data_IF_980096195374
#
_entry.id   IF_980096195374
#
_cell.length_a   1.000
_cell.length_b   1.000
_cell.length_c   1.000
_cell.angle_alpha   90.00
_cell.angle_beta   90.00
_cell.angle_gamma   90.00
#
_symmetry.space_group_name_H-M   'P 1'
#
loop_
_entity.id
_entity.type
_entity.pdbx_description
1 polymer ?
#
# COMPACT_ATOMS: atom_id res chain seq x y z
N UNK A 1 2.59 -32.46 15.49
CA UNK A 1 2.65 -30.88 14.28
C UNK A 1 1.27 -30.53 14.50
N UNK A 2 1.07 -29.19 14.96
CA UNK A 2 -0.28 -28.70 14.71
C UNK A 2 -0.81 -28.48 13.27
N UNK A 3 -2.47 -28.18 13.31
CA UNK A 3 -3.10 -27.82 11.93
C UNK A 3 -2.28 -26.72 11.47
N UNK A 4 -1.79 -26.01 12.33
CA UNK A 4 -1.40 -24.35 11.30
C UNK A 4 0.43 -24.75 11.16
N UNK A 5 1.02 -25.51 11.95
CA UNK A 5 2.30 -25.71 11.32
C UNK A 5 2.17 -27.03 9.94
N UNK A 6 1.41 -27.44 10.02
CA UNK A 6 0.76 -27.70 8.47
C UNK A 6 0.45 -26.98 7.50
N UNK A 7 -0.38 -26.10 7.47
CA UNK A 7 -1.06 -25.12 6.75
C UNK A 7 -0.32 -24.60 6.31
N UNK A 8 0.82 -23.60 7.63
CA UNK A 8 1.94 -22.74 7.22
C UNK A 8 3.34 -23.64 5.65
N UNK A 9 3.66 -24.97 6.26
CA UNK A 9 4.21 -25.43 5.18
C UNK A 9 3.77 -25.68 3.95
N UNK A 10 2.43 -26.07 4.00
CA UNK A 10 1.81 -26.14 2.91
C UNK A 10 1.94 -24.93 1.95
N UNK A 11 1.74 -23.98 3.08
CA UNK A 11 1.53 -22.42 1.98
C UNK A 11 3.03 -21.81 1.26
N UNK A 12 4.16 -22.29 2.46
CA UNK A 12 5.51 -22.13 2.26
C UNK A 12 6.35 -22.75 0.50
N UNK A 13 5.69 -24.11 0.81
CA UNK A 13 5.39 -24.86 -0.42
C UNK A 13 5.15 -24.26 -2.01
N UNK A 14 3.96 -23.94 -1.40
CA UNK A 14 3.29 -23.18 -3.06
C UNK A 14 3.82 -21.84 -3.11
N UNK A 15 4.91 -21.43 -2.37
CA UNK A 15 5.33 -20.10 -2.73
C UNK A 15 6.53 -20.13 -3.02
N UNK A 16 7.35 -22.00 -2.97
CA UNK A 16 8.83 -21.94 -3.25
C UNK A 16 9.14 -20.87 -4.82
N UNK A 17 8.68 -21.99 -5.64
CA UNK A 17 9.07 -20.63 -7.15
C UNK A 17 8.93 -19.20 -7.11
N UNK A 18 7.83 -18.07 -5.98
CA UNK A 18 7.93 -17.40 -5.96
C UNK A 18 9.24 -16.95 -5.36
N UNK A 19 9.51 -17.40 -4.49
CA UNK A 19 10.34 -16.74 -3.37
C UNK A 19 11.71 -16.79 -4.10
N UNK A 20 12.10 -17.71 -4.65
CA UNK A 20 12.89 -17.70 -5.58
C UNK A 20 13.14 -16.47 -6.18
N UNK A 21 12.09 -16.12 -7.29
CA UNK A 21 11.92 -15.26 -8.11
C UNK A 21 12.38 -13.75 -7.13
N UNK A 22 11.33 -13.62 -6.52
CA UNK A 22 11.35 -12.46 -5.76
C UNK A 22 13.10 -12.02 -5.15
N UNK A 23 13.43 -13.16 -5.00
CA UNK A 23 14.92 -13.04 -4.09
C UNK A 23 16.22 -12.47 -5.50
N UNK A 24 15.79 -13.47 -6.24
CA UNK A 24 16.37 -12.92 -7.58
C UNK A 24 15.85 -11.40 -8.25
N UNK A 25 14.82 -10.81 -8.13
CA UNK A 25 14.60 -9.42 -7.79
C UNK A 25 15.33 -7.97 -7.08
N UNK A 26 15.59 -8.81 -5.69
CA UNK A 26 16.29 -8.04 -4.82
C UNK A 26 15.20 -7.61 -4.09
N UNK A 27 14.11 -8.87 -3.76
CA UNK A 27 12.88 -8.34 -2.58
C UNK A 27 13.00 -9.52 -1.82
N UNK A 28 13.07 -9.07 -0.53
CA UNK A 28 12.53 -9.72 0.47
C UNK A 28 11.70 -8.93 1.59
N UNK A 29 10.70 -8.49 0.78
CA UNK A 29 9.62 -7.91 1.76
C UNK A 29 8.22 -8.59 0.91
N UNK A 30 7.57 -9.45 1.53
CA UNK A 30 6.62 -9.92 1.17
C UNK A 30 5.72 -10.94 1.72
N UNK A 31 4.52 -11.83 1.30
CA UNK A 31 3.55 -12.63 2.21
C UNK A 31 4.24 -13.89 2.48
N UNK A 32 4.21 -14.90 3.21
CA UNK A 32 4.52 -15.72 3.64
C UNK A 32 3.57 -16.76 4.06
N UNK A 33 2.22 -16.06 4.51
CA UNK A 33 1.23 -16.94 5.08
C UNK A 33 -0.17 -15.91 4.92
N UNK A 34 -1.15 -16.30 4.00
CA UNK A 34 -2.65 -15.42 4.18
C UNK A 34 -3.45 -15.93 5.15
N UNK A 35 -3.44 -16.48 6.23
CA UNK A 35 -4.51 -17.03 7.07
C UNK A 35 -5.71 -17.42 6.24
N UNK A 36 -6.12 -16.21 6.41
CA UNK A 36 -8.06 -16.53 5.71
C UNK A 36 -7.97 -17.20 4.45
N UNK A 37 -7.20 -17.44 3.86
CA UNK A 37 -7.33 -18.44 2.10
C UNK A 37 -6.35 -19.37 2.95
N UNK A 38 -5.75 -19.83 3.71
CA UNK A 38 -4.37 -20.89 3.86
C UNK A 38 -4.98 -21.48 5.13
N UNK A 39 -6.09 -21.26 5.38
CA UNK A 39 -6.44 -22.34 6.82
C UNK A 39 -6.31 -22.10 8.21
N UNK A 40 -6.11 -20.34 8.54
CA UNK A 40 -5.95 -20.20 9.66
C UNK A 40 -6.24 -18.64 9.66
N UNK A 41 -8.14 -18.50 9.61
CA UNK A 41 -8.30 -16.88 9.54
C UNK A 41 -8.06 -16.04 10.38
N UNK A 42 -7.33 -14.94 10.35
CA UNK A 42 -7.41 -14.04 10.94
C UNK A 42 -6.10 -13.96 11.09
N UNK A 43 -5.12 -14.80 11.01
CA UNK A 43 -3.53 -14.93 10.82
C UNK A 43 -2.99 -14.44 9.74
N UNK A 44 -1.74 -13.85 10.03
CA UNK A 44 -0.74 -13.54 9.22
C UNK A 44 0.77 -13.55 9.27
N UNK A 45 1.34 -13.54 8.24
CA UNK A 45 3.09 -13.54 8.64
C UNK A 45 3.52 -13.35 7.32
N UNK A 46 4.43 -11.94 7.33
CA UNK A 46 4.99 -11.51 6.36
C UNK A 46 6.63 -11.58 6.89
N UNK A 47 7.33 -11.26 5.84
CA UNK A 47 9.00 -10.74 6.09
C UNK A 47 8.96 -9.45 5.27
N UNK A 48 9.95 -8.58 6.27
CA UNK A 48 10.06 -7.11 5.68
C UNK A 48 11.30 -7.29 6.22
N UNK A 49 12.52 -7.29 4.87
CA UNK A 49 13.67 -7.86 5.40
C UNK A 49 14.55 -8.70 6.10
N UNK A 50 15.01 -8.20 7.28
CA UNK A 50 15.17 -9.25 8.22
C UNK A 50 13.70 -9.31 9.55
N UNK A 51 13.09 -8.69 9.34
CA UNK A 51 12.01 -9.00 10.12
C UNK A 51 10.81 -9.75 9.64
N UNK A 52 9.79 -10.80 11.28
CA UNK A 52 9.28 -11.68 10.29
C UNK A 52 8.12 -11.18 11.51
N UNK A 53 7.14 -10.59 10.75
CA UNK A 53 5.71 -9.76 11.44
C UNK A 53 5.15 -10.50 11.10
N UNK A 54 4.32 -11.11 11.80
CA UNK A 54 3.07 -11.78 12.75
C UNK A 54 1.92 -11.17 13.42
N UNK A 55 0.85 -11.34 12.59
CA UNK A 55 -0.27 -10.35 13.45
C UNK A 55 -1.59 -11.43 13.07
N UNK A 56 -2.09 -11.54 14.61
CA UNK A 56 -3.31 -12.52 14.79
C UNK A 56 -5.00 -10.74 14.38
N UNK A 57 -5.83 -11.21 13.87
CA UNK A 57 -7.08 -10.34 14.08
C UNK A 57 -8.26 -10.91 14.92
N UNK A 58 -8.43 -11.99 15.15
CA UNK A 58 -9.65 -12.34 15.67
C UNK A 58 -9.44 -13.40 17.12
N UNK A 59 -8.16 -14.33 16.93
CA UNK A 59 -7.75 -14.94 18.82
C UNK A 59 -6.34 -14.51 18.76
N UNK A 60 -5.59 -14.57 19.72
CA UNK A 60 -4.14 -14.68 20.15
C UNK A 60 -3.63 -15.43 19.34
N UNK A 61 -2.14 -15.82 19.08
CA UNK A 61 -1.43 -16.89 19.22
C UNK A 61 -0.41 -17.39 20.70
N UNK A 62 -0.33 -18.38 21.01
CA UNK A 62 0.27 -18.69 22.36
C UNK A 62 1.71 -18.64 21.60
N UNK A 63 2.49 -18.69 22.91
CA UNK A 63 3.99 -18.53 22.90
C UNK A 63 4.88 -19.97 22.19
N UNK A 64 4.15 -21.25 22.50
CA UNK A 64 4.84 -22.49 21.76
C UNK A 64 4.37 -22.31 19.91
N UNK A 65 3.18 -21.74 19.36
CA UNK A 65 2.67 -21.77 18.50
C UNK A 65 3.60 -20.79 17.63
N UNK A 66 3.93 -19.49 18.60
CA UNK A 66 4.52 -18.07 17.35
C UNK A 66 5.96 -18.76 17.43
N UNK A 67 6.84 -19.54 18.44
CA UNK A 67 8.04 -20.33 18.24
C UNK A 67 8.00 -21.04 17.31
N UNK A 68 7.03 -21.97 17.29
CA UNK A 68 7.41 -23.37 15.85
C UNK A 68 6.73 -22.50 14.54
N UNK A 69 5.65 -21.79 14.66
CA UNK A 69 5.94 -20.69 13.26
C UNK A 69 7.04 -20.48 12.83
N UNK A 70 7.69 -19.33 13.76
CA UNK A 70 9.22 -18.44 13.08
C UNK A 70 10.16 -19.65 12.87
N UNK A 71 10.59 -21.08 13.86
CA UNK A 71 11.22 -22.08 13.30
C UNK A 71 10.99 -22.77 11.75
N UNK A 72 9.68 -22.58 11.35
CA UNK A 72 9.41 -23.26 10.34
C UNK A 72 9.95 -22.49 9.01
N UNK A 73 9.81 -21.10 9.17
CA UNK A 73 10.05 -20.09 8.49
C UNK A 73 11.54 -20.21 8.07
N UNK A 74 12.21 -19.84 9.55
CA UNK A 74 13.44 -19.78 9.07
C UNK A 74 14.52 -20.83 8.64
N UNK A 75 14.00 -21.82 8.46
CA UNK A 75 14.09 -23.52 7.91
C UNK A 75 13.63 -23.01 6.66
N UNK A 76 12.68 -22.75 6.09
CA UNK A 76 12.48 -22.84 5.00
C UNK A 76 12.87 -21.85 4.13
N UNK A 77 13.85 -20.12 4.74
CA UNK A 77 14.68 -19.12 4.38
C UNK A 77 15.84 -19.74 4.69
N UNK A 78 16.03 -20.60 5.08
CA UNK A 78 17.94 -20.75 5.43
C UNK A 78 18.25 -20.01 6.40
N UNK A 79 18.00 -19.11 6.96
CA UNK A 79 18.36 -18.03 7.83
C UNK A 79 17.44 -17.37 9.35
N UNK A 80 17.99 -17.04 10.32
CA UNK A 80 17.29 -16.62 11.23
C UNK A 80 16.41 -14.95 11.05
N UNK A 81 15.36 -14.79 11.57
CA UNK A 81 14.41 -13.74 11.58
C UNK A 81 14.27 -12.80 12.75
N UNK A 82 13.61 -12.20 12.49
CA UNK A 82 13.67 -10.57 13.99
C UNK A 82 12.05 -10.98 14.07
N UNK A 83 11.55 -11.57 15.06
CA UNK A 83 10.15 -12.08 15.34
C UNK A 83 9.38 -10.84 15.67
N UNK A 84 8.35 -10.08 15.18
CA UNK A 84 7.64 -9.38 15.73
C UNK A 84 6.06 -9.84 15.61
N UNK A 85 5.55 -10.05 16.98
CA UNK A 85 4.31 -10.35 16.77
C UNK A 85 3.25 -9.29 17.30
N UNK A 86 2.40 -9.20 16.66
CA UNK A 86 1.27 -7.46 17.06
C UNK A 86 -0.35 -8.54 16.72
N UNK A 87 -0.79 -8.48 18.03
CA UNK A 87 -2.02 -9.16 18.61
C UNK A 87 -2.89 -7.99 18.00
N UNK A 88 -4.12 -8.24 17.16
CA UNK A 88 -4.98 -7.33 17.15
C UNK A 88 -6.66 -7.65 17.27
N UNK A 89 -6.36 -9.04 17.78
CA UNK A 89 -7.45 -9.51 18.29
C UNK A 89 -8.46 -8.89 18.89
N UNK A 90 -8.36 -7.95 19.60
CA UNK A 90 -8.87 -6.72 20.41
C UNK A 90 -9.89 -5.99 19.70
N UNK A 91 -10.59 -4.66 19.89
CA UNK A 91 -11.93 -4.39 19.49
C UNK A 91 -11.00 -3.23 18.52
N UNK A 92 -11.70 -2.76 17.51
CA UNK A 92 -11.28 -2.22 16.09
C UNK A 92 -9.46 -2.92 15.97
N UNK A 93 -9.41 -3.80 16.10
CA UNK A 93 -7.93 -4.56 15.55
C UNK A 93 -7.23 -3.32 15.59
N UNK A 94 -6.97 -3.15 17.06
CA UNK A 94 -5.54 -2.33 17.54
C UNK A 94 -4.75 -3.23 17.69
N UNK A 95 -3.69 -2.96 17.91
CA UNK A 95 -2.25 -3.58 18.12
C UNK A 95 -2.41 -3.34 19.82
N UNK A 96 -2.33 -4.74 20.63
CA UNK A 96 -2.30 -4.99 22.06
C UNK A 96 -1.01 -5.02 22.08
N UNK A 97 -0.29 -3.77 22.84
CA UNK A 97 0.81 -3.33 23.71
C UNK A 97 1.40 -3.95 24.55
N UNK A 98 0.26 -4.66 25.21
CA UNK A 98 0.72 -5.74 26.59
C UNK A 98 1.15 -7.00 26.25
N UNK A 99 2.66 -7.59 26.57
CA UNK A 99 3.70 -8.36 26.21
C UNK A 99 2.56 -9.82 26.33
N UNK A 100 1.63 -10.04 26.36
CA UNK A 100 1.03 -11.36 27.11
C UNK A 100 1.35 -12.55 26.47
N UNK A 101 2.14 -12.44 25.20
CA UNK A 101 1.89 -13.44 24.30
C UNK A 101 3.51 -13.46 24.13
N UNK A 102 4.07 -12.52 23.79
CA UNK A 102 5.39 -12.62 23.27
C UNK A 102 6.18 -11.06 23.23
N UNK A 103 7.49 -10.85 23.67
CA UNK A 103 8.15 -10.14 23.99
C UNK A 103 8.92 -9.90 23.23
N UNK A 104 8.91 -8.99 21.85
CA UNK A 104 9.91 -9.17 20.76
C UNK A 104 11.33 -8.41 20.96
N UNK A 105 12.75 -8.68 20.76
CA UNK A 105 13.87 -8.28 20.58
C UNK A 105 13.79 -6.63 20.46
N UNK A 106 14.96 -6.36 21.45
CA UNK A 106 15.19 -4.48 21.31
C UNK A 106 15.53 -4.80 19.30
N UNK A 107 16.77 -5.41 18.93
CA UNK A 107 16.93 -5.64 17.75
C UNK A 107 15.80 -5.74 16.60
N UNK A 108 14.32 -6.49 16.90
CA UNK A 108 13.54 -6.50 16.36
C UNK A 108 12.69 -5.43 15.86
N UNK A 109 12.40 -4.54 17.05
CA UNK A 109 12.05 -3.26 17.50
C UNK A 109 12.33 -1.93 16.70
N UNK A 110 14.18 -2.34 16.50
CA UNK A 110 14.12 -1.17 15.58
C UNK A 110 14.02 -0.45 14.21
N UNK A 111 14.72 0.30 13.80
CA UNK A 111 14.21 0.62 12.22
C UNK A 111 15.33 -0.10 11.39
N UNK A 112 14.57 -0.83 11.02
CA UNK A 112 15.33 -1.97 10.09
C UNK A 112 15.42 -1.35 8.37
N UNK A 113 15.91 -2.20 7.55
CA UNK A 113 15.64 -1.89 5.92
C UNK A 113 15.29 -3.51 4.92
N UNK A 114 14.44 -3.18 4.66
CA UNK A 114 13.44 -4.18 3.94
C UNK A 114 13.86 -3.64 2.21
N UNK A 115 13.98 -4.88 1.72
CA UNK A 115 13.85 -4.69 -0.31
C UNK A 115 12.67 -5.33 -1.08
N UNK A 116 12.42 -4.18 -1.90
CA UNK A 116 11.36 -4.78 -2.71
C UNK A 116 11.63 -3.86 -4.05
N UNK A 117 11.73 -4.58 -5.44
CA UNK A 117 12.25 -4.08 -6.39
C UNK A 117 13.42 -3.97 -6.42
N UNK A 118 14.63 -4.23 -5.88
CA UNK A 118 15.97 -3.78 -5.42
C UNK A 118 15.64 -2.38 -5.36
N UNK A 119 14.63 -2.01 -4.15
CA UNK A 119 14.73 -0.62 -3.59
C UNK A 119 14.91 -0.63 -2.20
N UNK A 120 15.25 0.28 -1.41
CA UNK A 120 15.80 0.53 -0.21
C UNK A 120 14.31 1.27 0.67
N UNK A 121 14.02 0.26 1.73
CA UNK A 121 12.60 0.59 2.53
C UNK A 121 13.04 0.76 3.97
N UNK A 122 12.14 1.53 4.65
CA UNK A 122 12.37 1.74 6.30
C UNK A 122 11.34 0.87 6.74
N UNK A 123 11.70 -0.38 7.37
CA UNK A 123 10.37 -1.28 7.86
C UNK A 123 10.50 -1.28 9.59
N UNK A 124 9.52 -1.28 9.97
CA UNK A 124 9.13 -1.09 11.61
C UNK A 124 7.93 -2.22 11.65
N UNK A 125 8.21 -2.99 12.42
CA UNK A 125 6.86 -4.29 12.72
C UNK A 125 6.11 -3.38 13.70
N UNK A 126 6.51 -2.57 14.57
CA UNK A 126 5.73 -2.38 15.47
C UNK A 126 6.26 -0.82 15.82
N UNK A 127 5.16 0.20 15.66
CA UNK A 127 5.29 1.52 16.00
C UNK A 127 4.26 2.11 16.54
N UNK A 128 4.42 3.68 16.40
CA UNK A 128 3.30 4.18 16.80
C UNK A 128 2.07 4.50 16.70
N UNK A 129 1.64 4.39 14.69
CA UNK A 129 0.60 3.44 14.15
C UNK A 129 0.41 2.44 13.99
N UNK A 130 -0.66 1.70 13.24
CA UNK A 130 -1.15 0.38 13.21
C UNK A 130 -0.86 -0.48 12.14
N UNK A 131 0.01 0.09 11.01
CA UNK A 131 0.05 -0.37 9.82
C UNK A 131 1.30 -0.53 9.50
N UNK A 132 2.14 -1.68 9.18
CA UNK A 132 3.16 -2.02 8.45
C UNK A 132 3.33 -0.94 7.68
N UNK A 133 5.02 -0.12 7.46
CA UNK A 133 5.39 0.88 7.13
C UNK A 133 5.39 0.65 5.12
N UNK A 134 4.89 -0.47 4.47
CA UNK A 134 4.91 -0.47 3.17
C UNK A 134 3.63 -1.92 3.19
N UNK A 135 2.60 -1.72 2.24
CA UNK A 135 1.80 -2.77 2.17
C UNK A 135 2.09 -3.69 1.15
N UNK A 136 2.28 -4.70 1.55
CA UNK A 136 2.71 -5.49 0.37
C UNK A 136 1.68 -6.04 -1.08
N UNK A 137 0.51 -6.14 -0.75
CA UNK A 137 -0.22 -6.49 -1.15
C UNK A 137 -0.09 -5.38 -2.92
N UNK A 138 0.08 -3.79 -2.54
CA UNK A 138 0.56 -3.32 -3.77
C UNK A 138 1.87 -3.06 -4.29
N UNK A 139 2.68 -4.56 -3.73
CA UNK A 139 3.75 -4.80 -4.50
C UNK A 139 3.84 -4.60 -5.99
N UNK A 140 2.86 -5.49 -7.13
CA UNK A 140 2.70 -5.41 -8.18
C UNK A 140 2.41 -4.00 -8.92
N UNK A 141 1.44 -3.25 -8.10
CA UNK A 141 0.98 -1.54 -8.50
C UNK A 141 2.37 -0.74 -8.37
N UNK A 142 3.29 -0.98 -7.85
CA UNK A 142 4.64 -0.30 -7.54
C UNK A 142 5.62 -0.97 -8.53
N UNK A 143 5.78 -2.33 -8.66
CA UNK A 143 6.64 -2.75 -9.97
C UNK A 143 6.18 -1.87 -11.63
N UNK A 144 4.74 -2.03 -11.52
CA UNK A 144 3.88 -1.41 -12.69
C UNK A 144 4.44 -0.11 -12.83
N UNK A 145 4.55 0.53 -11.72
CA UNK A 145 4.46 2.18 -11.49
C UNK A 145 6.45 2.56 -11.91
N UNK A 146 7.26 1.50 -11.52
CA UNK A 146 8.80 1.03 -11.86
C UNK A 146 8.87 1.22 -13.31
N UNK A 147 8.30 0.37 -13.63
CA UNK A 147 7.96 0.13 -15.36
C UNK A 147 7.73 1.15 -16.36
N UNK A 148 6.65 1.97 -16.01
CA UNK A 148 6.22 3.00 -16.97
C UNK A 148 6.25 4.30 -16.37
N UNK A 149 7.35 4.85 -15.88
CA UNK A 149 7.58 6.12 -15.21
C UNK A 149 8.92 6.75 -15.86
N UNK A 150 9.60 6.20 -17.02
CA UNK A 150 10.71 6.69 -17.77
C UNK A 150 10.23 8.25 -18.34
N UNK A 151 10.71 8.84 -17.82
CA UNK A 151 10.80 10.67 -18.37
C UNK A 151 9.38 11.24 -17.95
N UNK A 152 8.14 10.67 -17.17
CA UNK A 152 7.05 11.08 -16.69
C UNK A 152 7.34 12.27 -15.55
N UNK A 153 6.11 12.28 -15.70
CA UNK A 153 5.68 13.29 -14.35
C UNK A 153 4.49 12.50 -13.31
N UNK A 154 5.03 12.39 -12.27
CA UNK A 154 4.21 11.24 -11.71
C UNK A 154 3.44 12.04 -10.24
N UNK A 155 2.32 11.74 -9.89
CA UNK A 155 1.80 12.55 -8.91
C UNK A 155 0.64 11.46 -8.16
N UNK A 156 1.42 10.45 -6.79
CA UNK A 156 1.32 9.95 -5.99
C UNK A 156 0.50 10.07 -4.78
N UNK A 157 -1.24 10.20 -5.05
CA UNK A 157 -2.08 10.68 -3.86
C UNK A 157 -2.33 9.42 -2.76
N UNK A 158 -2.41 10.05 -1.75
CA UNK A 158 -2.64 9.41 -0.14
C UNK A 158 -0.93 8.40 -0.32
N UNK A 159 -0.20 9.08 0.17
CA UNK A 159 1.07 8.53 -0.99
C UNK A 159 1.96 8.00 0.27
N UNK A 160 0.79 7.50 1.57
CA UNK A 160 1.44 7.23 2.53
C UNK A 160 3.16 7.50 3.00
N UNK A 161 4.00 6.48 3.03
CA UNK A 161 5.41 5.95 3.04
C UNK A 161 5.95 6.32 1.29
N UNK A 162 5.19 6.67 0.74
CA UNK A 162 6.01 7.39 -0.52
C UNK A 162 6.39 6.50 -1.49
N UNK A 163 6.03 4.93 -1.22
CA UNK A 163 6.55 3.85 -2.01
C UNK A 163 6.32 3.57 -3.27
N UNK A 164 5.47 4.43 -3.42
CA UNK A 164 4.72 3.95 -5.04
C UNK A 164 6.03 5.59 -6.04
N UNK A 165 6.30 6.46 -5.13
CA UNK A 165 7.07 7.71 -5.55
C UNK A 165 8.00 7.27 -5.56
N UNK A 166 8.76 6.05 -4.88
CA UNK A 166 10.24 5.87 -4.57
C UNK A 166 10.30 4.57 -5.87
N UNK A 167 9.64 3.68 -6.40
CA UNK A 167 9.24 2.98 -7.31
C UNK A 167 9.58 4.10 -9.09
N UNK A 168 8.45 5.37 -8.97
CA UNK A 168 8.29 6.11 -10.15
C UNK A 168 9.68 6.77 -10.12
N UNK A 169 10.78 7.34 -9.20
CA UNK A 169 11.52 7.44 -9.08
C UNK A 169 12.83 6.22 -9.89
N UNK A 170 12.75 5.84 -9.08
CA UNK A 170 13.69 4.19 -9.36
C UNK A 170 13.70 4.02 -11.11
N UNK A 171 12.23 4.33 -11.64
CA UNK A 171 11.51 3.94 -13.03
C UNK A 171 12.26 4.82 -13.92
N UNK A 172 13.02 6.09 -13.45
CA UNK A 172 12.81 7.42 -14.11
C UNK A 172 12.45 8.39 -14.49
N UNK A 173 10.98 8.15 -13.58
CA UNK A 173 10.75 9.64 -13.31
C UNK A 173 11.20 10.96 -14.10
N UNK A 174 10.89 11.83 -14.61
CA UNK A 174 11.01 13.28 -14.56
C UNK A 174 11.02 14.26 -13.21
N UNK A 175 10.10 13.60 -13.14
CA UNK A 175 9.77 14.42 -11.47
C UNK A 175 8.46 13.25 -10.90
N UNK A 176 8.68 13.32 -9.44
CA UNK A 176 7.67 12.66 -8.28
C UNK A 176 7.36 13.40 -7.63
N UNK A 177 5.78 13.92 -7.53
CA UNK A 177 5.27 14.38 -6.20
C UNK A 177 4.56 13.72 -5.78
N UNK A 178 4.69 13.52 -4.25
CA UNK A 178 4.22 12.38 -3.05
C UNK A 178 2.99 13.59 -2.28
N UNK A 179 1.65 13.15 -2.57
CA UNK A 179 0.90 14.31 -1.40
C UNK A 179 -0.12 12.95 -0.42
N UNK A 180 0.40 13.46 0.60
CA UNK A 180 -0.35 12.50 2.11
C UNK A 180 -0.52 13.62 2.96
N UNK A 181 -1.80 13.51 3.78
CA UNK A 181 -2.12 14.41 4.99
C UNK A 181 -1.40 14.33 6.09
N UNK A 182 -0.51 13.04 6.33
CA UNK A 182 0.32 12.83 7.78
C UNK A 182 1.60 12.95 7.31
N UNK A 183 2.06 14.11 8.10
CA UNK A 183 3.43 14.65 8.08
C UNK A 183 4.33 13.41 8.54
N UNK A 184 4.03 12.31 9.56
CA UNK A 184 4.71 11.20 10.05
C UNK A 184 4.92 10.19 8.87
N UNK A 185 4.19 9.89 7.91
CA UNK A 185 4.16 9.17 6.55
C UNK A 185 5.42 9.60 5.66
N UNK A 186 4.66 11.08 5.29
CA UNK A 186 5.93 11.97 4.46
C UNK A 186 7.41 11.47 5.32
N UNK A 187 7.43 12.04 6.64
CA UNK A 187 8.88 11.85 7.06
C UNK A 187 9.68 10.43 6.62
N UNK A 188 8.77 9.56 6.90
CA UNK A 188 8.90 8.11 6.30
C UNK A 188 9.63 7.90 5.09
N UNK A 189 8.77 8.66 4.52
CA UNK A 189 8.96 8.72 2.82
C UNK A 189 10.17 9.15 2.59
N UNK A 190 10.63 10.59 3.15
CA UNK A 190 11.97 11.24 3.03
C UNK A 190 13.08 10.01 3.49
N UNK A 191 12.96 9.13 4.51
CA UNK A 191 13.92 8.23 5.16
C UNK A 191 13.90 7.08 4.18
N UNK A 192 13.20 6.89 3.15
CA UNK A 192 12.97 5.87 2.04
C UNK A 192 14.06 6.41 0.95
N UNK A 193 13.61 7.59 0.03
CA UNK A 193 14.65 8.40 -0.74
C UNK A 193 16.14 8.58 0.41
N UNK A 194 16.10 8.82 1.43
CA UNK A 194 17.46 8.80 1.65
C UNK A 194 18.54 7.59 1.37
N UNK A 195 17.68 6.36 1.91
CA UNK A 195 18.11 4.89 1.72
C UNK A 195 18.29 4.78 0.01
N UNK A 196 18.06 5.32 -0.68
CA UNK A 196 18.19 5.29 -2.20
C UNK A 196 18.87 6.46 -2.49
N UNK A 197 20.00 7.01 -2.16
CA UNK A 197 20.86 8.01 -2.49
C UNK A 197 20.92 7.92 -4.17
N UNK A 198 21.32 7.35 -4.84
CA UNK A 198 21.55 7.04 -6.53
C UNK A 198 20.16 7.76 -7.10
N UNK A 199 18.72 7.86 -6.51
CA UNK A 199 17.80 8.01 -6.94
C UNK A 199 17.29 9.60 -7.32
N UNK A 200 17.12 10.56 -8.18
CA UNK A 200 16.16 11.89 -8.36
C UNK A 200 15.11 12.21 -6.73
N UNK A 201 15.53 13.59 -6.21
CA UNK A 201 14.85 13.53 -5.76
C UNK A 201 13.11 13.69 -5.47
N UNK A 202 12.58 13.37 -4.65
CA UNK A 202 11.23 13.52 -4.95
C UNK A 202 10.34 14.54 -4.18
N UNK A 203 9.38 15.03 -4.55
CA UNK A 203 8.40 16.27 -4.16
C UNK A 203 7.93 15.71 -2.67
N UNK A 204 7.18 16.11 -1.73
CA UNK A 204 6.67 15.84 -0.93
C UNK A 204 5.25 16.99 -0.21
N UNK A 205 4.33 17.14 -0.46
CA UNK A 205 3.09 17.45 -0.08
C UNK A 205 2.57 17.40 0.84
N UNK A 206 2.32 17.73 2.23
CA UNK A 206 1.48 17.78 3.42
C UNK A 206 0.81 18.95 3.02
N UNK A 207 -0.47 18.08 2.70
CA UNK A 207 -2.08 18.26 2.38
C UNK A 207 -3.03 17.30 2.77
N UNK A 208 -4.60 17.80 2.82
CA UNK A 208 -5.26 17.39 2.67
C UNK A 208 -5.47 16.86 0.88
N UNK A 209 -5.88 15.97 0.72
CA UNK A 209 -6.42 15.52 -0.53
C UNK A 209 -7.47 16.42 -1.63
N UNK A 210 -8.47 16.92 -0.63
CA UNK A 210 -9.25 17.44 -1.18
C UNK A 210 -8.88 19.21 -1.87
N UNK A 211 -8.56 19.49 -1.19
CA UNK A 211 -8.12 21.03 -1.68
C UNK A 211 -6.85 20.88 -2.61
N UNK A 212 -6.08 20.13 -2.65
CA UNK A 212 -4.39 19.49 -3.27
C UNK A 212 -5.26 19.50 -4.40
N UNK A 213 -5.79 18.11 -4.56
CA UNK A 213 -5.99 17.61 -6.22
C UNK A 213 -6.84 18.33 -6.91
N UNK A 214 -8.03 19.34 -6.08
CA UNK A 214 -8.70 20.29 -6.77
C UNK A 214 -8.02 21.67 -7.78
N UNK A 215 -7.17 21.87 -6.63
CA UNK A 215 -6.27 22.66 -7.56
C UNK A 215 -5.56 22.25 -8.36
N UNK A 216 -4.77 21.17 -8.23
CA UNK A 216 -3.94 20.65 -9.46
C UNK A 216 -4.83 20.36 -10.92
N UNK A 217 -6.13 19.88 -10.68
CA UNK A 217 -7.39 19.96 -11.48
C UNK A 217 -7.82 21.09 -11.84
N UNK A 218 -7.34 22.40 -11.63
CA UNK A 218 -8.41 23.73 -11.74
C UNK A 218 -9.74 23.37 -11.21
N UNK A 219 -9.79 23.07 -10.75
CA UNK A 219 -11.34 22.88 -10.15
C UNK A 219 -11.45 23.94 -8.51
N UNK A 220 -12.51 24.48 -8.16
CA UNK A 220 -12.56 25.03 -7.32
C UNK A 220 -12.97 24.52 -6.00
N UNK A 221 -11.95 25.17 -4.82
CA UNK A 221 -12.36 24.67 -3.36
C UNK A 221 -13.81 24.73 -2.90
N UNK A 222 -14.51 23.82 -2.71
CA UNK A 222 -15.99 23.62 -2.23
C UNK A 222 -15.70 24.54 -0.76
N UNK A 223 -16.18 24.91 0.07
CA UNK A 223 -16.78 25.39 1.25
C UNK A 223 -17.86 25.70 1.49
N UNK A 224 -18.51 25.20 2.70
CA UNK A 224 -20.09 25.67 3.02
C UNK A 224 -19.88 26.96 3.48
N UNK A 225 -21.26 28.06 3.24
CA UNK A 225 -21.38 28.92 3.48
C UNK A 225 -21.17 29.30 4.97
N UNK A 226 -20.13 30.01 5.61
CA UNK A 226 -19.72 30.45 7.06
C UNK A 226 -18.98 29.08 7.27
N UNK A 227 -18.11 28.54 6.78
CA UNK A 227 -17.25 27.43 7.17
C UNK A 227 -15.76 28.25 7.01
N UNK A 228 -15.13 28.17 8.04
CA UNK A 228 -14.11 28.40 7.99
C UNK A 228 -12.76 27.73 7.48
N UNK A 229 -12.45 27.19 6.40
CA UNK A 229 -11.32 26.03 6.48
C UNK A 229 -10.17 26.31 7.22
N UNK A 230 -9.73 24.97 7.19
CA UNK A 230 -8.21 24.83 8.04
C UNK A 230 -6.97 25.51 6.81
N UNK A 231 -5.51 25.74 6.75
CA UNK A 231 -4.82 26.09 6.07
C UNK A 231 -4.56 25.36 5.52
N UNK A 232 -4.41 25.16 3.77
CA UNK A 232 -3.48 24.35 3.05
C UNK A 232 -2.71 24.90 1.66
N UNK A 233 -1.66 24.32 1.30
CA UNK A 233 -1.06 24.66 0.42
C UNK A 233 -1.67 25.25 -0.35
N UNK A 234 -0.91 26.60 -1.43
CA UNK A 234 -1.62 26.53 -2.55
C UNK A 234 -0.33 26.45 -3.72
N UNK A 235 -1.34 25.52 -4.59
CA UNK A 235 -1.14 24.57 -5.13
C UNK A 235 -1.17 25.30 -6.86
N UNK A 236 -0.49 24.98 -7.94
CA UNK A 236 -0.89 25.63 -9.62
C UNK A 236 -1.69 24.39 -9.79
N UNK A 237 -2.55 24.85 -10.73
CA UNK A 237 -3.33 24.05 -11.88
C UNK A 237 -2.12 23.18 -13.08
N UNK A 238 -2.08 21.78 -12.64
CA UNK A 238 -1.58 21.12 -13.83
C UNK A 238 -1.65 19.93 -13.97
N UNK A 239 -1.29 19.15 -14.75
CA UNK A 239 -1.38 18.04 -15.05
C UNK A 239 0.12 16.56 -15.08
N UNK A 240 -0.22 15.44 -15.00
CA UNK A 240 0.56 14.64 -14.79
C UNK A 240 0.66 13.33 -15.40
N UNK A 241 1.84 12.79 -15.93
CA UNK A 241 1.96 11.86 -17.21
C UNK A 241 1.67 10.38 -16.41
N UNK A 242 1.66 10.74 -15.23
CA UNK A 242 1.02 9.40 -14.18
C UNK A 242 0.42 10.05 -13.03
N UNK A 243 -0.89 9.51 -12.65
CA UNK A 243 -1.59 9.68 -11.33
C UNK A 243 -1.61 8.39 -10.92
N UNK A 244 -1.87 8.35 -9.60
CA UNK A 244 -1.70 6.97 -8.84
C UNK A 244 -2.71 7.29 -7.46
N UNK A 245 -3.87 6.99 -7.37
CA UNK A 245 -5.07 7.23 -6.80
C UNK A 245 -5.30 5.75 -6.26
N UNK A 246 -4.70 5.62 -4.53
CA UNK A 246 -5.04 5.32 -3.47
C UNK A 246 -5.18 5.19 -2.00
N UNK A 247 -6.66 5.92 -1.89
CA UNK A 247 -7.55 6.31 -0.62
C UNK A 247 -7.36 5.69 0.38
N UNK A 248 -7.92 5.62 1.69
CA UNK A 248 -8.28 4.80 2.37
C UNK A 248 -8.95 4.31 2.19
N UNK A 249 -9.59 3.40 3.00
CA UNK A 249 -11.73 2.85 2.81
C UNK A 249 -12.47 4.22 3.27
N UNK A 250 -11.91 4.96 4.68
CA UNK A 250 -12.65 5.84 5.37
C UNK A 250 -12.10 7.24 5.45
N UNK A 251 -12.39 8.29 5.47
CA UNK A 251 -11.23 9.56 5.92
C UNK A 251 -12.04 10.68 5.98
N UNK A 252 -12.23 11.43 7.30
CA UNK A 252 -12.92 12.52 7.26
C UNK A 252 -12.03 13.43 7.92
N UNK A 253 -12.43 14.92 6.91
CA UNK A 253 -11.75 16.24 7.02
C UNK A 253 -12.75 17.90 7.50
N UNK A 254 -12.34 18.47 7.39
CA UNK A 254 -12.91 20.02 6.88
C UNK A 254 -13.27 19.91 5.38
N UNK A 255 -12.24 19.27 4.39
CA UNK A 255 -12.95 19.68 3.55
C UNK A 255 -13.76 18.78 2.70
N UNK A 256 -14.06 17.11 3.33
CA UNK A 256 -14.76 16.88 2.86
C UNK A 256 -14.35 14.93 3.37
N UNK A 257 -14.60 13.99 2.92
CA UNK A 257 -14.99 12.91 3.24
C UNK A 257 -14.76 12.03 2.35
N UNK A 258 -13.70 10.98 2.43
CA UNK A 258 -13.31 10.36 1.65
C UNK A 258 -13.81 8.51 2.16
N UNK A 259 -14.97 8.11 1.51
CA UNK A 259 -15.99 6.80 1.33
C UNK A 259 -15.62 5.86 0.03
N UNK A 260 -14.85 5.21 0.16
CA UNK A 260 -14.89 4.38 -0.79
C UNK A 260 -15.68 3.64 -1.48
N UNK A 261 -16.65 3.06 -0.40
CA UNK A 261 -18.44 2.47 -0.91
C UNK A 261 -19.23 3.38 -1.79
N UNK A 262 -19.38 4.66 -1.20
CA UNK A 262 -20.53 5.49 -1.18
C UNK A 262 -20.15 6.44 -2.29
N UNK A 263 -18.65 6.83 -2.32
CA UNK A 263 -18.74 8.25 -3.24
C UNK A 263 -16.72 8.03 -3.71
N UNK A 264 -16.86 6.95 -4.19
CA UNK A 264 -15.06 7.07 -4.97
C UNK A 264 -15.00 7.93 -6.35
N UNK A 265 -16.43 8.69 -6.44
CA UNK A 265 -16.34 9.47 -7.98
C UNK A 265 -15.31 10.99 -7.30
N UNK A 266 -16.00 11.30 -5.98
CA UNK A 266 -15.77 12.57 -6.09
C UNK A 266 -14.13 12.39 -5.74
N UNK A 267 -13.33 11.51 -5.68
CA UNK A 267 -12.29 11.28 -5.40
C UNK A 267 -11.76 11.08 -7.03
N UNK A 268 -11.89 10.15 -7.81
CA UNK A 268 -11.84 9.37 -9.14
C UNK A 268 -11.66 10.88 -9.93
N UNK A 269 -12.91 11.89 -9.80
CA UNK A 269 -13.05 13.50 -10.59
C UNK A 269 -12.31 14.12 -10.97
N UNK A 270 -11.40 14.59 -9.61
CA UNK A 270 -10.07 15.47 -9.43
C UNK A 270 -8.98 15.00 -10.35
N UNK A 271 -8.70 13.52 -9.89
CA UNK A 271 -7.56 12.76 -10.13
C UNK A 271 -7.44 12.91 -11.69
N UNK A 272 -8.82 12.07 -11.92
CA UNK A 272 -8.75 12.53 -13.50
C UNK A 272 -8.58 13.40 -14.21
N UNK A 273 -9.25 14.60 -13.58
CA UNK A 273 -9.16 16.12 -14.35
C UNK A 273 -7.35 16.28 -14.50
N UNK A 274 -6.57 15.97 -13.44
CA UNK A 274 -4.83 15.81 -12.71
C UNK A 274 -3.99 15.39 -13.68
N UNK A 275 -4.56 14.21 -14.48
CA UNK A 275 -3.91 12.82 -15.39
C UNK A 275 -3.91 14.09 -16.54
N UNK A 276 -2.64 13.96 -17.52
CA UNK A 276 -2.80 14.24 -18.79
C UNK A 276 -3.54 13.81 -19.78
N UNK A 277 -3.71 14.50 -21.16
CA UNK A 277 -3.89 13.21 -22.12
C UNK A 277 -2.48 12.83 -22.82
N UNK A 278 -3.13 11.52 -23.09
CA UNK A 278 -1.94 10.64 -23.25
C UNK A 278 -1.39 10.04 -22.12
N UNK A 279 -1.56 9.78 -20.64
CA UNK A 279 -1.37 9.67 -19.33
C UNK A 279 -1.62 8.74 -19.28
N UNK A 280 -1.76 8.34 -17.97
CA UNK A 280 -2.18 6.91 -17.43
C UNK A 280 -2.80 7.29 -16.26
N UNK A 281 -4.08 6.65 -15.06
CA UNK A 281 -4.57 6.92 -14.38
C UNK A 281 -4.36 5.15 -13.27
N UNK A 282 -3.82 5.03 -12.45
CA UNK A 282 -3.42 4.08 -11.81
C UNK A 282 -4.86 4.27 -10.34
N UNK A 283 -5.62 3.56 -10.46
CA UNK A 283 -6.62 3.63 -9.54
C UNK A 283 -7.02 2.19 -8.80
N UNK A 284 -6.95 2.35 -7.07
CA UNK A 284 -7.15 1.19 -6.17
C UNK A 284 -8.29 1.70 -5.68
N UNK A 285 -8.82 -0.07 -5.04
CA UNK A 285 -9.58 0.36 -4.18
C UNK A 285 -10.19 -1.36 -2.84
N UNK A 286 -9.69 -0.83 -1.72
CA UNK A 286 -9.31 -1.92 -0.82
C UNK A 286 -10.70 -2.90 -0.12
N UNK A 287 -11.77 -1.99 -0.46
CA UNK A 287 -12.75 -2.95 0.39
C UNK A 287 -13.23 -3.83 -0.43
N UNK A 288 -13.45 -5.39 0.74
CA UNK A 288 -13.79 -6.72 0.37
C UNK A 288 -14.88 -6.69 -0.75
N UNK A 289 -16.09 -5.82 -0.02
CA UNK A 289 -17.77 -6.03 -0.66
C UNK A 289 -17.60 -5.37 -2.06
N UNK A 290 -16.84 -4.67 -2.27
CA UNK A 290 -16.44 -4.18 -3.32
C UNK A 290 -16.50 -5.33 -5.16
N UNK A 291 -17.40 -4.81 -5.75
CA UNK A 291 -16.87 -6.09 -7.03
C UNK A 291 -16.16 -5.56 -7.70
N UNK A 292 -15.06 -6.12 -8.48
CA UNK A 292 -14.31 -5.57 -9.68
C UNK A 292 -15.06 -4.62 -10.59
N UNK A 293 -15.92 -5.86 -11.39
CA UNK A 293 -16.97 -5.29 -12.62
C UNK A 293 -17.64 -4.39 -12.24
N UNK A 294 -18.39 -3.93 -11.33
CA UNK A 294 -19.35 -2.69 -10.98
C UNK A 294 -18.24 -1.86 -10.81
N UNK A 295 -17.28 -1.92 -10.04
CA UNK A 295 -16.14 -0.74 -9.75
C UNK A 295 -15.65 -0.43 -11.10
N UNK A 296 -15.58 -0.92 -12.06
CA UNK A 296 -14.70 -0.73 -13.09
C UNK A 296 -15.42 -0.20 -14.16
N UNK A 297 -16.91 -0.29 -14.14
CA UNK A 297 -18.47 0.47 -14.82
C UNK A 297 -18.46 1.50 -14.43
N UNK A 298 -18.33 1.75 -12.90
CA UNK A 298 -18.26 2.97 -12.75
C UNK A 298 -17.29 3.58 -12.37
N UNK A 299 -16.09 3.74 -12.38
CA UNK A 299 -14.61 4.31 -12.81
C UNK A 299 -14.70 4.63 -14.80
N UNK A 300 -14.90 3.67 -15.22
CA UNK A 300 -14.74 4.03 -16.82
C UNK A 300 -15.92 4.82 -17.13
N UNK A 301 -17.95 5.07 -16.75
CA UNK A 301 -18.47 5.61 -16.51
C UNK A 301 -18.15 7.00 -16.11
N UNK A 302 -17.46 7.13 -15.08
CA UNK A 302 -17.24 8.64 -14.43
C UNK A 302 -16.10 9.59 -15.89
N UNK A 303 -15.02 8.54 -16.57
CA UNK A 303 -14.33 9.40 -17.01
C UNK A 303 -14.91 9.56 -18.61
N UNK A 304 -15.96 8.72 -19.18
CA UNK A 304 -16.54 9.06 -20.51
C UNK A 304 -17.59 10.05 -19.91
N UNK A 305 -18.70 10.26 -18.68
CA UNK A 305 -19.26 11.77 -18.26
C UNK A 305 -18.11 12.81 -18.10
N UNK A 306 -16.90 12.77 -18.39
CA UNK A 306 -15.86 13.83 -18.18
C UNK A 306 -15.40 14.56 -19.26
N UNK A 307 -15.83 13.28 -20.83
CA UNK A 307 -15.38 13.81 -21.82
C UNK A 307 -13.99 13.14 -21.79
N UNK A 308 -13.83 12.16 -21.42
CA UNK A 308 -12.21 11.80 -20.92
C UNK A 308 -12.17 10.49 -20.95
N UNK A 309 -13.03 9.77 -22.02
CA UNK A 309 -12.58 7.85 -22.16
C UNK A 309 -11.66 7.13 -21.92
N UNK A 310 -11.12 6.49 -21.62
CA UNK A 310 -10.23 5.48 -21.29
C UNK A 310 -9.98 5.19 -22.85
N UNK A 311 -9.03 5.33 -23.10
CA UNK A 311 -8.33 4.43 -24.19
C UNK A 311 -7.95 2.53 -24.13
N UNK A 312 -7.59 2.22 -22.68
CA UNK A 312 -7.49 0.99 -22.52
C UNK A 312 -7.88 1.07 -21.11
N UNK A 313 -8.60 0.03 -20.39
CA UNK A 313 -8.20 -0.25 -18.85
C UNK A 313 -8.36 -1.79 -18.57
N UNK A 314 -6.82 -1.60 -18.12
CA UNK A 314 -6.07 -3.26 -17.36
C UNK A 314 -6.77 -3.15 -15.69
N UNK A 315 -6.98 -4.59 -15.85
CA UNK A 315 -7.06 -5.08 -14.08
C UNK A 315 -5.32 -5.73 -13.75
N UNK A 316 -4.71 -4.83 -12.93
CA UNK A 316 -3.71 -5.20 -11.80
C UNK A 316 -4.37 -6.36 -10.95
N UNK A 317 -3.67 -7.23 -10.89
CA UNK A 317 -3.89 -8.04 -9.79
C UNK A 317 -3.07 -7.63 -8.72
N UNK A 318 -3.19 -8.59 -7.05
CA UNK A 318 -2.17 -8.63 -6.67
C UNK A 318 -1.13 -9.36 -6.67
N UNK A 319 0.04 -9.42 -5.82
CA UNK A 319 0.56 -10.26 -6.06
C UNK A 319 0.30 -11.11 -5.84
N UNK A 320 0.80 -13.05 -5.99
CA UNK A 320 0.37 -14.81 -5.99
C UNK A 320 0.68 -14.55 -4.58
N UNK A 321 1.21 -14.06 -3.63
CA UNK A 321 1.77 -13.90 -2.25
C UNK A 321 0.30 -13.98 -1.78
N UNK A 322 -0.42 -13.15 -1.90
CA UNK A 322 -1.94 -12.90 -1.50
C UNK A 322 -3.17 -13.60 -2.21
N UNK A 323 -2.88 -14.97 -2.15
CA UNK A 323 -4.05 -15.90 -2.68
C UNK A 323 -5.50 -15.53 -2.13
N UNK A 324 -6.68 -15.97 -3.52
CA UNK A 324 -7.67 -15.36 -3.27
C UNK A 324 -8.74 -16.55 -3.70
N UNK A 325 -8.69 -17.83 -3.41
CA UNK A 325 -9.55 -19.05 -3.82
C UNK A 325 -10.83 -18.55 -4.88
N UNK A 326 -11.79 -17.43 -4.58
CA UNK A 326 -13.11 -17.09 -4.42
C UNK A 326 -12.77 -15.97 -5.79
N UNK A 327 -11.38 -15.65 -6.07
CA UNK A 327 -10.90 -14.73 -7.45
C UNK A 327 -11.12 -12.96 -6.96
N UNK A 328 -11.95 -13.06 -5.75
CA UNK A 328 -12.14 -11.83 -5.48
C UNK A 328 -11.36 -11.13 -4.10
N UNK A 329 -9.60 -10.80 -4.80
CA UNK A 329 -9.05 -10.20 -3.52
C UNK A 329 -9.53 -9.06 -3.06
N UNK A 330 -9.28 -8.46 -1.92
CA UNK A 330 -9.46 -7.29 -1.50
C UNK A 330 -9.30 -5.85 -2.39
N UNK A 331 -8.27 -6.24 -2.20
CA UNK A 331 -7.25 -5.08 -3.01
C UNK A 331 -7.84 -5.07 -4.94
N UNK A 332 -8.09 -4.04 -5.54
CA UNK A 332 -8.81 -3.72 -6.67
C UNK A 332 -7.72 -3.05 -7.57
N UNK A 333 -6.88 -3.14 -8.42
CA UNK A 333 -6.41 -1.86 -9.33
C UNK A 333 -6.88 -2.19 -10.70
N UNK A 334 -7.06 -0.34 -11.26
CA UNK A 334 -7.23 -0.47 -12.58
C UNK A 334 -6.35 0.30 -13.29
N UNK A 335 -5.97 0.23 -14.42
CA UNK A 335 -4.77 1.42 -15.08
C UNK A 335 -5.67 1.58 -16.09
N UNK A 336 -5.84 2.98 -16.28
CA UNK A 336 -6.58 3.64 -17.41
C UNK A 336 -5.35 4.07 -17.82
N UNK A 337 -5.64 4.18 -19.55
CA UNK A 337 -4.98 5.18 -20.66
C UNK A 337 -5.77 6.36 -21.10
N UNK A 338 -5.57 7.31 -20.83
CA UNK A 338 -6.21 8.11 -21.67
C UNK A 338 -5.52 8.74 -22.94
#
# INVERSE_FOLDING_TARGET
MSALDQALRAALDARENLLDELHAQGTDCYRLFHGSQEGAPGLTVDRYGPQLLVQSFHQPLEADALQSLATIVEQRLGQPLLLVYNDRSQRNSRIDRNPHAFEAEEAALADLIGHEWGLNYRVRGRHTGQDPLLFLDLRNARGWVKANSAGKSVLNLFAYTCGVGLCAAAGGASEVTNLDFAQSNLAVGRENGQLNPQLPAMQFIQSDYFPAIRQMAGLPINSRRGQKLPNYPRLQARQFDLVFLDPPAWAKSAFGTVDLLRDYQSLLKPALLATADGGALVCCNNLAKVVMEDWREQVLRCAEKLGRPARDCQVLAPAVDFPSHDARPPLKTLILQF
#
